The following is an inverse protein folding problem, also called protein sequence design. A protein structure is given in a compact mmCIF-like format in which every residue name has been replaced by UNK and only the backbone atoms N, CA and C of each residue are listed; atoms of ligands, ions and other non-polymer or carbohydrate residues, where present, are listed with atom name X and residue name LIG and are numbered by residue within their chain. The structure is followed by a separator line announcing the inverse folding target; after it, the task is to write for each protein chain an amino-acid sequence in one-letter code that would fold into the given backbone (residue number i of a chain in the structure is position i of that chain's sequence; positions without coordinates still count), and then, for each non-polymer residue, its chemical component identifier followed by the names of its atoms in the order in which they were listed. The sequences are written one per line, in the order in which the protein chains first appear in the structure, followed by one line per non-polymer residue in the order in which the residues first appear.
data_IF_785316604386
#
_entry.id   IF_785316604386
#
_cell.length_a   1.000
_cell.length_b   1.000
_cell.length_c   1.000
_cell.angle_alpha   90.00
_cell.angle_beta   90.00
_cell.angle_gamma   90.00
#
_symmetry.space_group_name_H-M   'P 1'
#
loop_
_entity.id
_entity.type
_entity.pdbx_description
1 polymer ?
#
# COMPACT_ATOMS: atom_id res chain seq x y z
N UNK A 1 5.49 13.79 2.79
CA UNK A 1 7.22 13.33 3.39
C UNK A 1 6.13 12.17 4.14
N UNK A 2 7.31 10.93 3.60
CA UNK A 2 6.69 9.45 4.56
C UNK A 2 7.13 9.58 5.91
N UNK A 3 6.00 9.47 6.85
CA UNK A 3 6.78 9.36 7.80
C UNK A 3 7.83 8.22 8.21
N UNK A 4 8.81 8.53 9.20
CA UNK A 4 9.97 7.31 9.10
C UNK A 4 8.98 6.19 9.91
N UNK A 5 9.60 4.81 9.84
CA UNK A 5 9.55 3.73 9.87
C UNK A 5 9.30 4.09 11.58
N UNK A 6 9.01 4.42 12.49
CA UNK A 6 8.96 4.44 13.84
C UNK A 6 8.70 3.10 14.45
N UNK A 7 9.29 2.31 15.56
CA UNK A 7 8.66 1.02 15.84
C UNK A 7 7.09 1.34 16.29
N UNK A 8 6.65 2.41 17.42
CA UNK A 8 5.62 2.73 17.73
C UNK A 8 4.53 2.72 15.93
N UNK A 9 4.82 3.45 15.04
CA UNK A 9 4.15 3.50 13.94
C UNK A 9 3.74 2.25 13.12
N UNK A 10 5.03 1.23 13.13
CA UNK A 10 4.43 -0.26 13.30
C UNK A 10 3.95 -1.10 13.65
N UNK A 11 4.29 -0.89 15.08
CA UNK A 11 3.03 -1.54 15.96
C UNK A 11 1.49 -1.24 15.86
N UNK A 12 0.84 0.02 15.18
CA UNK A 12 -0.24 0.62 15.26
C UNK A 12 -0.90 0.03 14.06
N UNK A 13 -0.12 -0.44 12.87
CA UNK A 13 0.37 -0.51 11.21
C UNK A 13 -0.62 -2.51 11.24
N UNK A 14 0.51 -2.93 12.23
CA UNK A 14 0.36 -4.26 12.57
C UNK A 14 -0.96 -4.74 13.44
N UNK A 15 -1.04 -4.00 14.52
CA UNK A 15 -2.96 -4.31 14.56
C UNK A 15 -3.82 -3.71 13.61
N UNK A 16 -3.39 -2.64 13.15
CA UNK A 16 -4.79 -2.76 12.16
C UNK A 16 -5.21 -4.04 10.97
N UNK A 17 -3.70 -4.11 10.51
CA UNK A 17 -3.25 -5.08 9.52
C UNK A 17 -4.39 -6.70 9.77
N UNK A 18 -3.88 -6.57 11.58
CA UNK A 18 -4.21 -8.25 11.92
C UNK A 18 -5.90 -7.96 12.62
N UNK A 19 -6.10 -6.70 12.31
CA UNK A 19 -7.58 -6.41 12.84
C UNK A 19 -8.82 -6.51 11.42
N UNK A 20 -8.09 -5.98 10.55
CA UNK A 20 -8.54 -5.54 9.25
C UNK A 20 -8.18 -6.37 8.33
N UNK A 21 -9.43 -7.28 7.90
CA UNK A 21 -9.05 -7.75 6.46
C UNK A 21 -9.06 -7.18 4.73
N UNK A 22 -8.54 -5.73 4.99
CA UNK A 22 -8.12 -4.83 4.03
C UNK A 22 -7.19 -5.92 2.87
N UNK A 23 -6.00 -6.04 3.50
CA UNK A 23 -5.21 -6.50 2.10
C UNK A 23 -5.61 -7.67 1.54
N UNK A 24 -6.41 -8.97 2.09
CA UNK A 24 -6.81 -9.98 1.82
C UNK A 24 -7.65 -9.66 1.03
N UNK A 25 -8.53 -8.21 0.91
CA UNK A 25 -9.63 -7.71 0.42
C UNK A 25 -9.25 -7.04 -0.62
N UNK A 26 -8.22 -6.17 -0.69
CA UNK A 26 -7.38 -5.46 -1.89
C UNK A 26 -6.42 -6.46 -2.71
N UNK A 27 -6.41 -7.65 -2.41
CA UNK A 27 -5.40 -8.46 -2.83
C UNK A 27 -6.21 -9.07 -4.06
N UNK A 28 -7.99 -9.81 -3.32
CA UNK A 28 -8.59 -10.01 -4.07
C UNK A 28 -9.07 -8.93 -5.61
N UNK A 29 -9.15 -7.50 -5.25
CA UNK A 29 -9.08 -6.93 -6.43
C UNK A 29 -8.13 -6.97 -7.55
N UNK A 30 -7.07 -6.85 -7.07
CA UNK A 30 -5.94 -6.93 -7.93
C UNK A 30 -5.75 -8.39 -9.02
N UNK A 31 -6.04 -9.50 -8.19
CA UNK A 31 -5.81 -10.54 -8.82
C UNK A 31 -6.38 -10.82 -10.03
N UNK A 32 -7.92 -10.24 -10.74
CA UNK A 32 -8.10 -10.40 -12.02
C UNK A 32 -7.29 -9.64 -12.75
N UNK A 33 -6.34 -8.93 -12.47
CA UNK A 33 -6.04 -8.01 -13.82
C UNK A 33 -4.48 -8.61 -13.80
N UNK A 34 -4.00 -10.03 -11.98
CA UNK A 34 -2.88 -10.58 -12.40
C UNK A 34 -2.92 -11.67 -13.61
N UNK A 35 -1.52 -12.30 -14.95
CA UNK A 35 -1.52 -12.84 -15.39
C UNK A 35 -1.34 -14.68 -14.59
N UNK A 36 -1.98 -15.66 -15.11
CA UNK A 36 -1.72 -16.83 -14.30
C UNK A 36 -0.38 -17.45 -14.25
N UNK A 37 -0.14 -17.56 -12.60
CA UNK A 37 1.25 -17.61 -12.36
C UNK A 37 2.04 -16.75 -12.40
N UNK A 38 1.94 -15.60 -12.49
CA UNK A 38 2.35 -14.42 -12.55
C UNK A 38 3.49 -14.14 -11.21
N UNK A 39 4.71 -13.94 -11.76
CA UNK A 39 5.74 -13.34 -10.67
C UNK A 39 5.61 -11.47 -11.09
N UNK A 40 5.04 -11.13 -9.58
CA UNK A 40 4.43 -10.21 -9.06
C UNK A 40 5.69 -9.00 -8.51
N UNK A 41 5.82 -7.86 -9.04
CA UNK A 41 6.63 -6.94 -7.88
C UNK A 41 5.65 -6.04 -6.95
N UNK A 42 5.72 -6.32 -5.51
CA UNK A 42 5.21 -5.21 -4.68
C UNK A 42 6.05 -4.19 -4.17
N UNK A 43 6.13 -3.04 -4.82
CA UNK A 43 7.52 -1.51 -4.81
C UNK A 43 6.82 -1.21 -4.35
N UNK A 44 8.19 -0.74 -3.24
CA UNK A 44 6.95 0.39 -1.84
C UNK A 44 6.15 -0.41 -0.63
N UNK A 45 6.94 -1.93 -0.30
CA UNK A 45 5.81 -2.69 0.21
C UNK A 45 5.76 -2.46 1.59
N UNK A 46 6.62 -1.81 2.00
CA UNK A 46 6.46 -1.36 3.74
C UNK A 46 6.00 -2.53 4.10
N UNK A 47 5.86 -2.95 5.51
CA UNK A 47 5.57 -4.01 6.23
C UNK A 47 4.88 -5.17 5.52
N UNK A 48 4.71 -4.77 4.46
CA UNK A 48 4.55 -6.56 3.39
C UNK A 48 3.04 -6.92 3.86
N UNK A 49 2.43 -6.30 3.83
CA UNK A 49 0.60 -6.78 4.48
C UNK A 49 -0.16 -6.82 2.73
N UNK A 50 0.42 -6.17 1.66
CA UNK A 50 -0.26 -6.31 0.38
C UNK A 50 0.31 -7.82 0.01
N UNK A 51 2.19 -7.68 0.03
CA UNK A 51 2.89 -9.36 -0.48
C UNK A 51 2.23 -10.15 -0.46
N UNK A 52 2.13 -10.62 0.72
CA UNK A 52 1.69 -11.51 1.78
C UNK A 52 0.00 -11.86 1.53
N UNK A 53 -1.13 -10.79 1.11
CA UNK A 53 -2.16 -11.14 0.71
C UNK A 53 -2.22 -11.50 -0.79
N UNK A 54 -1.03 -11.44 -1.63
CA UNK A 54 -1.27 -11.54 -2.91
C UNK A 54 -0.61 -13.36 -3.14
N UNK A 55 0.15 -13.85 -2.42
CA UNK A 55 0.94 -15.15 -2.16
C UNK A 55 -0.32 -16.32 -3.39
N UNK A 56 -1.48 -16.09 -2.78
CA UNK A 56 -2.44 -17.14 -3.14
C UNK A 56 -2.92 -16.78 -4.48
N UNK A 57 -2.66 -16.07 -4.90
CA UNK A 57 -3.18 -15.33 -6.35
C UNK A 57 -2.01 -15.22 -7.73
N UNK A 58 -0.32 -15.42 -7.52
CA UNK A 58 0.45 -15.72 -7.78
C UNK A 58 1.58 -16.59 -7.63
N UNK A 59 2.28 -17.14 -8.87
CA UNK A 59 3.32 -17.83 -8.78
C UNK A 59 4.32 -17.39 -7.26
N UNK A 60 4.63 -16.27 -7.66
CA UNK A 60 5.55 -15.66 -6.93
C UNK A 60 5.77 -14.10 -6.65
N UNK A 61 5.81 -13.29 -5.18
CA UNK A 61 5.98 -12.51 -4.58
C UNK A 61 7.47 -11.76 -4.68
N UNK A 62 8.01 -10.74 -5.22
CA UNK A 62 8.86 -9.68 -5.08
C UNK A 62 8.45 -8.93 -3.89
N UNK A 63 8.95 -8.27 -3.15
CA UNK A 63 8.27 -7.45 -2.36
C UNK A 63 9.69 -6.34 -1.69
N UNK A 64 9.64 -5.26 -2.48
CA UNK A 64 10.72 -4.21 -2.51
C UNK A 64 10.11 -3.05 -1.99
N UNK A 65 11.35 -2.55 -0.62
CA UNK A 65 11.15 -1.41 0.08
C UNK A 65 12.64 -0.45 0.39
N UNK A 66 12.71 0.52 0.63
CA UNK A 66 13.79 1.27 0.99
C UNK A 66 14.56 1.21 2.32
N UNK A 67 13.57 1.69 3.49
CA UNK A 67 13.44 0.98 4.58
C UNK A 67 13.37 -0.66 5.47
N UNK A 68 14.76 -0.79 6.42
CA UNK A 68 15.33 -2.16 6.49
C UNK A 68 14.21 -2.23 7.88
N UNK A 69 13.85 -1.78 8.42
CA UNK A 69 12.77 -2.07 9.58
C UNK A 69 11.45 -2.77 9.44
N UNK A 70 10.73 -2.40 8.51
CA UNK A 70 9.30 -2.97 7.81
C UNK A 70 9.75 -4.22 7.17
N UNK A 71 11.16 -4.46 6.45
CA UNK A 71 11.21 -5.47 5.55
C UNK A 71 11.75 -6.58 7.01
N UNK A 72 12.54 -6.57 7.72
CA UNK A 72 12.77 -7.45 8.83
C UNK A 72 11.79 -7.92 9.37
N UNK A 73 10.54 -6.98 9.88
CA UNK A 73 9.31 -7.40 10.24
C UNK A 73 8.50 -8.02 9.17
N UNK A 74 8.52 -7.45 7.81
CA UNK A 74 8.13 -8.93 6.60
C UNK A 74 8.73 -10.20 7.06
N UNK A 75 9.74 -10.17 6.97
CA UNK A 75 10.73 -11.68 7.34
C UNK A 75 10.20 -12.36 8.21
N UNK A 76 10.26 -11.68 9.58
CA UNK A 76 9.89 -12.43 10.71
C UNK A 76 8.67 -12.91 10.77
N UNK A 77 7.49 -12.44 10.06
CA UNK A 77 5.97 -12.48 9.91
C UNK A 77 5.77 -13.52 9.01
N UNK A 78 6.43 -13.16 7.95
CA UNK A 78 6.31 -14.05 6.75
C UNK A 78 6.46 -15.35 6.65
N UNK A 79 8.08 -15.73 7.76
CA UNK A 79 8.62 -16.75 8.19
C UNK A 79 9.68 -17.32 6.67
N UNK A 80 9.52 -18.37 6.02
CA UNK A 80 10.27 -19.10 4.95
C UNK A 80 9.75 -19.50 3.97
N UNK A 81 8.87 -18.01 3.26
CA UNK A 81 7.36 -18.71 2.24
C UNK A 81 8.25 -18.70 0.96
N UNK A 82 8.59 -19.55 0.31
CA UNK A 82 9.40 -19.86 -0.83
C UNK A 82 8.93 -18.91 -2.28
N UNK A 83 7.59 -18.83 -1.75
CA UNK A 83 6.86 -17.81 -2.95
C UNK A 83 7.19 -16.52 -2.86
N UNK A 84 7.84 -16.00 -1.56
CA UNK A 84 7.92 -14.32 -1.10
C UNK A 84 9.60 -14.13 -1.21
N UNK A 85 10.37 -13.61 -2.01
CA UNK A 85 11.34 -13.18 -2.23
C UNK A 85 11.28 -11.36 -1.57
N UNK A 86 12.10 -10.98 -0.33
CA UNK A 86 11.70 -9.46 0.45
C UNK A 86 13.27 -8.98 0.33
N UNK A 87 13.34 -7.97 -0.97
CA UNK A 87 14.61 -7.25 -1.40
C UNK A 87 14.58 -6.26 -0.57
N UNK A 88 15.51 -4.93 -0.66
CA UNK A 88 16.13 -4.14 0.46
C UNK A 88 16.95 -3.26 -0.61
N UNK A 89 15.93 -1.97 -1.03
CA UNK A 89 16.17 -1.29 -1.85
C UNK A 89 15.28 -0.32 -2.43
N UNK A 90 16.14 0.91 -3.34
CA UNK A 90 15.59 1.59 -4.04
C UNK A 90 14.76 0.30 -5.18
N UNK A 91 13.61 0.31 -5.67
CA UNK A 91 13.29 -0.20 -7.04
C UNK A 91 13.68 0.12 -8.36
N UNK A 92 13.81 1.67 -8.25
CA UNK A 92 14.64 2.26 -9.44
C UNK A 92 15.71 1.73 -10.01
N UNK A 93 17.12 0.91 -8.63
CA UNK A 93 18.12 0.47 -8.66
C UNK A 93 18.34 -0.80 -8.67
N UNK A 94 17.27 -1.82 -8.24
CA UNK A 94 17.25 -3.17 -8.26
C UNK A 94 15.94 -3.90 -9.46
N UNK A 95 16.79 -4.35 -10.28
CA UNK A 95 16.28 -4.38 -11.47
C UNK A 95 16.13 -6.19 -11.06
N UNK A 96 15.23 -6.79 -11.23
CA UNK A 96 15.05 -8.41 -11.23
C UNK A 96 15.76 -8.98 -11.96
N UNK A 97 16.10 -10.39 -11.96
CA UNK A 97 16.61 -11.60 -12.99
C UNK A 97 16.52 -11.37 -14.36
N UNK A 98 15.07 -11.93 -13.97
CA UNK A 98 13.97 -11.79 -15.20
C UNK A 98 12.74 -10.63 -15.63
N UNK A 99 12.48 -10.17 -16.02
CA UNK A 99 11.23 -9.24 -15.88
C UNK A 99 10.22 -9.63 -15.25
N UNK A 100 9.40 -9.01 -14.22
CA UNK A 100 7.98 -9.37 -13.50
C UNK A 100 6.89 -9.52 -14.87
N UNK A 101 5.77 -10.08 -14.09
CA UNK A 101 4.78 -10.52 -14.95
C UNK A 101 3.63 -9.22 -14.59
N UNK A 102 3.89 -8.35 -13.76
CA UNK A 102 3.29 -7.47 -13.08
C UNK A 102 4.20 -6.87 -12.02
N UNK A 103 3.63 -5.52 -12.06
CA UNK A 103 4.00 -4.55 -10.79
C UNK A 103 3.22 -3.66 -9.95
N UNK A 104 3.41 -3.89 -8.61
CA UNK A 104 1.99 -2.92 -8.15
C UNK A 104 2.61 -2.21 -7.02
N UNK A 105 2.16 -1.04 -7.07
CA UNK A 105 2.66 0.48 -6.47
C UNK A 105 0.96 0.63 -5.51
N UNK A 106 1.32 0.32 -4.71
CA UNK A 106 0.12 0.54 -3.57
C UNK A 106 0.43 1.80 -2.82
N UNK A 107 -0.20 3.00 -3.06
CA UNK A 107 -0.40 4.44 -2.34
C UNK A 107 1.10 4.51 -2.51
N UNK A 108 2.16 4.73 -3.34
CA UNK A 108 3.20 4.79 -3.66
C UNK A 108 3.99 5.50 -4.40
N UNK A 109 4.61 6.24 -4.61
CA UNK A 109 5.38 6.74 -6.10
C UNK A 109 4.33 7.31 -6.69
N UNK A 110 4.87 8.19 -7.57
CA UNK A 110 4.10 8.81 -9.03
C UNK A 110 3.98 7.65 -10.03
N UNK A 111 2.96 8.37 -10.86
CA UNK A 111 2.10 7.77 -12.33
C UNK A 111 3.79 7.40 -13.08
N UNK A 112 4.57 8.69 -13.56
CA UNK A 112 5.77 8.67 -14.09
C UNK A 112 6.64 7.89 -13.55
N UNK A 113 7.03 7.83 -12.08
CA UNK A 113 7.96 7.61 -11.70
C UNK A 113 7.62 5.79 -11.87
N UNK A 114 6.53 5.53 -11.13
CA UNK A 114 5.91 3.62 -11.71
C UNK A 114 6.34 3.46 -13.04
N UNK A 115 6.15 3.92 -13.98
CA UNK A 115 5.90 3.79 -15.45
C UNK A 115 7.42 3.62 -16.03
N UNK A 116 8.70 4.26 -15.12
CA UNK A 116 9.68 4.81 -15.83
C UNK A 116 10.59 3.16 -15.13
N UNK A 117 10.27 3.06 -14.12
CA UNK A 117 10.42 1.54 -13.31
C UNK A 117 10.45 0.59 -14.17
N UNK A 118 8.89 0.25 -15.00
CA UNK A 118 7.99 -0.79 -14.90
C UNK A 118 8.82 -0.81 -16.13
N UNK A 119 8.90 0.12 -16.91
CA UNK A 119 9.04 -0.08 -18.56
C UNK A 119 10.55 -0.97 -18.55
N UNK A 120 11.40 -0.68 -17.89
CA UNK A 120 12.72 -1.66 -17.21
C UNK A 120 12.48 -2.73 -16.61
N UNK A 121 11.73 -3.15 -15.87
CA UNK A 121 11.52 -4.32 -15.45
C UNK A 121 10.23 -4.91 -15.42
N UNK A 122 9.25 -4.80 -16.10
CA UNK A 122 8.26 -5.26 -16.39
C UNK A 122 7.68 -5.90 -17.87
N UNK A 123 7.13 -6.68 -17.82
CA UNK A 123 6.73 -7.27 -19.56
C UNK A 123 5.15 -6.77 -19.64
N UNK A 124 4.61 -7.04 -18.82
CA UNK A 124 3.04 -7.04 -18.66
C UNK A 124 2.33 -5.39 -18.00
N UNK A 125 1.67 -6.12 -16.54
CA UNK A 125 0.51 -5.36 -16.38
C UNK A 125 1.43 -4.18 -14.67
N UNK A 126 1.11 -2.90 -15.29
CA UNK A 126 1.63 -2.14 -13.66
C UNK A 126 0.21 -1.96 -13.30
N UNK A 127 0.11 -1.90 -11.98
CA UNK A 127 -0.88 -1.86 -11.22
C UNK A 127 -1.16 -0.62 -9.77
N UNK A 128 -1.80 0.61 -10.55
CA UNK A 128 -1.72 1.88 -9.27
C UNK A 128 -2.65 1.96 -8.37
N UNK A 129 -2.31 1.43 -7.05
CA UNK A 129 -3.22 2.07 -6.12
C UNK A 129 -3.43 3.39 -5.56
N UNK A 130 -4.38 4.14 -5.59
CA UNK A 130 -4.37 5.47 -5.30
C UNK A 130 -5.31 5.56 -4.44
N UNK A 131 -5.17 6.77 -3.48
CA UNK A 131 -6.49 7.35 -2.76
C UNK A 131 -7.22 7.91 -3.57
N UNK A 132 -8.75 7.88 -3.45
CA UNK A 132 -10.00 8.53 -4.30
C UNK A 132 -10.47 9.31 -3.25
N UNK A 133 -9.22 10.22 -2.00
CA UNK A 133 -9.70 11.81 -1.34
C UNK A 133 -8.36 12.05 -1.26
N UNK A 134 -8.87 13.65 -1.52
CA UNK A 134 -8.04 14.57 -1.18
C UNK A 134 -6.97 14.73 0.62
N UNK A 135 -7.91 14.42 1.38
CA UNK A 135 -7.05 14.82 2.26
C UNK A 135 -6.83 13.56 3.74
N UNK A 136 -5.82 13.89 4.33
CA UNK A 136 -5.50 12.54 5.10
C UNK A 136 -6.44 12.56 6.17
N UNK A 137 -7.52 11.26 6.41
CA UNK A 137 -8.38 11.14 7.62
C UNK A 137 -8.49 10.89 8.99
N UNK A 138 -6.47 10.30 9.32
CA UNK A 138 -6.49 10.81 10.92
C UNK A 138 -5.83 11.65 11.14
N UNK A 139 -5.45 12.97 10.46
CA UNK A 139 -4.85 13.69 10.81
C UNK A 139 -5.90 14.76 11.53
N UNK A 140 -5.88 15.69 11.83
CA UNK A 140 -6.98 16.58 12.63
C UNK A 140 -7.03 18.51 12.00
N UNK A 141 -6.31 18.34 11.04
CA UNK A 141 -6.54 19.11 10.35
C UNK A 141 -6.54 18.61 8.94
N UNK A 142 -7.16 19.50 7.76
CA UNK A 142 -6.94 19.30 6.55
C UNK A 142 -5.61 19.17 6.21
N UNK A 143 -5.09 18.29 5.79
CA UNK A 143 -3.19 17.50 4.81
C UNK A 143 -3.33 17.16 3.92
N UNK A 144 -3.20 17.80 3.07
CA UNK A 144 -3.44 16.79 1.47
C UNK A 144 -2.86 15.57 1.48
N UNK A 145 -3.36 14.62 0.79
CA UNK A 145 -2.71 13.53 0.24
C UNK A 145 -2.21 13.92 -1.03
N UNK A 146 -1.11 12.70 -1.44
CA UNK A 146 -0.05 12.83 -2.64
C UNK A 146 -0.80 11.73 -3.39
N UNK A 147 -0.30 11.98 -4.33
CA UNK A 147 -0.86 10.93 -5.88
C UNK A 147 -2.13 10.23 -5.31
N UNK A 148 -2.91 11.13 -5.65
CA UNK A 148 -4.90 10.40 -5.87
C UNK A 148 -4.81 10.29 -7.04
N UNK A 149 -5.73 9.24 -6.92
CA UNK A 149 -6.45 9.02 -8.87
C UNK A 149 -7.11 10.00 -9.43
N UNK A 150 -7.36 11.34 -9.41
CA UNK A 150 -7.61 12.32 -9.82
C UNK A 150 -6.26 12.53 -10.44
N UNK A 151 -5.27 12.61 -9.85
CA UNK A 151 -3.66 13.37 -10.07
C UNK A 151 -3.07 12.22 -11.22
N UNK A 152 -3.19 10.84 -11.23
CA UNK A 152 -3.02 9.60 -11.27
C UNK A 152 -3.32 9.75 -12.51
N UNK A 153 -4.92 9.73 -12.61
CA UNK A 153 -5.92 9.98 -14.36
C UNK A 153 -5.34 10.96 -15.17
N UNK A 154 -5.34 12.14 -14.63
CA UNK A 154 -5.17 13.41 -15.77
C UNK A 154 -3.32 12.90 -16.10
N UNK A 155 -2.42 12.49 -15.16
CA UNK A 155 -1.10 12.22 -15.60
C UNK A 155 -1.50 11.16 -16.93
N UNK A 156 -1.92 10.05 -16.47
CA UNK A 156 -2.08 8.89 -17.57
C UNK A 156 -3.05 9.65 -18.80
N UNK A 157 -4.02 10.51 -19.09
CA UNK A 157 -4.05 10.73 -19.85
C UNK A 157 -3.29 11.78 -20.97
N UNK A 158 -3.04 12.54 -19.74
CA UNK A 158 -1.53 13.64 -20.58
C UNK A 158 -0.32 12.57 -21.17
N UNK A 159 -0.06 11.32 -20.88
CA UNK A 159 0.81 10.82 -21.45
C UNK A 159 0.32 10.17 -22.41
N UNK A 160 -1.13 9.94 -22.56
CA UNK A 160 -1.87 9.46 -24.66
C UNK A 160 -2.04 7.82 -23.64
N UNK A 161 -2.33 7.51 -22.36
CA UNK A 161 -2.17 5.78 -22.06
C UNK A 161 -3.48 5.51 -21.74
N UNK A 162 -3.83 4.27 -22.32
CA UNK A 162 -4.67 3.41 -22.11
C UNK A 162 -4.65 2.92 -20.80
N UNK A 163 -6.13 2.93 -20.24
CA UNK A 163 -5.46 1.94 -18.50
C UNK A 163 -7.30 1.69 -18.55
N UNK A 164 -7.57 0.46 -17.71
CA UNK A 164 -8.88 -0.05 -16.97
C UNK A 164 -8.53 0.78 -15.68
N UNK A 165 -9.71 1.06 -15.19
CA UNK A 165 -9.81 1.62 -13.89
C UNK A 165 -11.05 1.37 -12.94
N UNK A 166 -11.05 0.87 -12.05
CA UNK A 166 -12.23 0.50 -10.66
C UNK A 166 -12.23 1.18 -9.50
N UNK A 167 -13.06 1.69 -9.26
CA UNK A 167 -13.60 2.62 -7.74
C UNK A 167 -13.81 1.80 -6.74
N UNK A 168 -13.21 1.62 -5.70
CA UNK A 168 -13.75 0.86 -4.61
C UNK A 168 -13.20 1.18 -3.02
N UNK A 169 -14.30 0.99 -2.00
CA UNK A 169 -14.03 1.41 -0.32
C UNK A 169 -13.48 0.27 0.08
N UNK A 170 -12.58 -0.39 0.93
CA UNK A 170 -12.41 -1.23 1.93
C UNK A 170 -12.10 -0.20 3.33
N UNK A 171 -12.27 -1.19 4.51
CA UNK A 171 -12.06 -0.38 5.72
C UNK A 171 -10.85 -0.60 6.19
N UNK A 172 -9.90 0.29 6.89
CA UNK A 172 -8.36 0.15 6.90
C UNK A 172 -8.90 1.28 8.33
N UNK A 173 -9.61 1.18 9.27
CA UNK A 173 -9.46 1.55 10.66
C UNK A 173 -8.10 1.07 11.61
N UNK A 174 -8.29 1.81 12.79
CA UNK A 174 -7.16 1.68 13.30
C UNK A 174 -7.95 0.84 15.09
N UNK A 175 -7.48 -0.23 15.19
CA UNK A 175 -7.79 -0.81 17.01
C UNK A 175 -6.93 0.07 18.11
N UNK A 176 -7.50 -0.28 18.85
CA UNK A 176 -6.66 0.65 20.56
C UNK A 176 -6.96 -0.09 21.21
N UNK A 177 -5.97 0.05 21.96
CA UNK A 177 -5.63 -1.40 23.53
C UNK A 177 -6.58 -0.17 24.42
N UNK A 178 -6.35 1.49 24.13
CA UNK A 178 -6.79 2.49 25.49
C UNK A 178 -7.18 3.87 24.85
N UNK A 179 -7.89 4.92 25.82
CA UNK A 179 -7.79 5.73 25.47
C UNK A 179 -6.30 6.87 25.17
N UNK A 180 -5.50 6.18 25.73
CA UNK A 180 -4.05 6.68 25.88
C UNK A 180 -3.52 6.19 24.34
N UNK A 181 -3.56 5.37 24.03
CA UNK A 181 -3.54 4.44 22.68
C UNK A 181 -3.99 5.35 21.31
N UNK A 182 -5.23 5.74 21.66
CA UNK A 182 -5.76 6.68 21.17
C UNK A 182 -4.91 8.58 21.05
N UNK A 183 -4.81 8.96 22.07
CA UNK A 183 -4.22 9.64 22.15
C UNK A 183 -2.77 10.10 20.85
N UNK A 184 -1.45 8.48 21.16
CA UNK A 184 -0.47 8.73 20.92
C UNK A 184 -0.75 8.58 19.57
N UNK A 185 -1.82 7.86 18.82
CA UNK A 185 -2.15 7.13 17.49
C UNK A 185 -2.46 8.94 16.85
N UNK A 186 -3.18 9.55 17.50
CA UNK A 186 -3.09 11.06 16.76
C UNK A 186 -1.66 11.52 16.73
N UNK A 187 -1.30 12.14 17.82
CA UNK A 187 -0.11 12.55 17.88
C UNK A 187 0.82 11.89 16.56
N UNK A 188 0.58 10.65 16.30
CA UNK A 188 1.94 10.15 15.30
C UNK A 188 1.58 10.86 13.75
N UNK A 189 -0.39 11.03 13.86
CA UNK A 189 -0.47 12.23 12.54
C UNK A 189 -1.02 13.23 12.57
N UNK A 190 -0.77 13.87 13.61
CA UNK A 190 -1.06 15.24 14.22
C UNK A 190 -0.12 16.35 13.08
N UNK A 191 -0.65 16.85 12.32
CA UNK A 191 0.25 17.46 11.63
C UNK A 191 -0.03 19.19 11.78
N UNK A 192 -0.89 19.33 12.51
CA UNK A 192 -1.84 20.66 12.95
C UNK A 192 -0.79 21.35 14.31
N UNK A 193 -0.26 20.57 14.65
CA UNK A 193 0.23 21.55 16.09
C UNK A 193 -0.02 21.83 17.26
N UNK A 194 -0.72 20.54 17.53
CA UNK A 194 -1.45 20.54 19.22
C UNK A 194 -3.00 21.02 19.27
N UNK A 195 -3.46 20.49 18.32
CA UNK A 195 -5.15 20.18 18.56
C UNK A 195 -5.59 19.41 19.53
N UNK A 196 -6.36 18.91 20.06
CA UNK A 196 -6.73 17.84 21.44
C UNK A 196 -7.64 16.71 20.63
N UNK A 197 -6.87 15.19 20.25
CA UNK A 197 -7.23 14.17 19.61
C UNK A 197 -8.63 14.16 19.56
N UNK A 198 -8.92 13.76 18.50
CA UNK A 198 -10.85 13.84 17.98
C UNK A 198 -11.14 12.12 18.80
N UNK A 199 -11.45 11.97 20.13
CA UNK A 199 -11.52 11.16 20.73
C UNK A 199 -12.98 10.63 20.58
N UNK A 200 -13.60 11.50 19.99
CA UNK A 200 -15.47 11.27 20.08
C UNK A 200 -15.79 10.61 18.23
N UNK A 201 -14.41 10.49 17.59
CA UNK A 201 -14.40 9.47 16.24
C UNK A 201 -14.31 7.75 17.24
N UNK A 202 -14.01 7.86 18.11
CA UNK A 202 -13.74 6.42 18.42
C UNK A 202 -15.30 5.61 18.59
N UNK A 203 -15.37 4.40 17.94
CA UNK A 203 -16.23 3.59 18.54
C UNK A 203 -16.02 2.35 19.45
N UNK A 204 -17.31 1.48 19.61
CA UNK A 204 -16.71 0.56 20.17
C UNK A 204 -15.73 -1.09 19.53
N UNK A 205 -14.87 -1.29 20.09
CA UNK A 205 -13.81 -2.39 19.16
C UNK A 205 -14.10 -3.99 19.33
N UNK A 206 -13.10 -3.95 18.53
CA UNK A 206 -13.82 -5.86 17.91
C UNK A 206 -13.49 -6.59 19.12
N UNK A 207 -12.75 -6.14 20.35
CA UNK A 207 -13.13 -7.00 21.11
C UNK A 207 -12.17 -6.79 22.53
N UNK A 208 -12.32 -7.52 23.75
CA UNK A 208 -11.24 -7.13 24.86
C UNK A 208 -10.00 -6.72 25.12
N UNK A 209 -9.10 -6.77 23.56
CA UNK A 209 -7.74 -6.67 23.28
C UNK A 209 -7.78 -5.25 22.73
N UNK A 210 -8.64 -4.84 22.10
CA UNK A 210 -8.90 -3.64 21.51
C UNK A 210 -10.20 -3.11 21.92
N UNK A 211 -10.83 -2.64 22.93
CA UNK A 211 -11.66 -1.90 23.70
C UNK A 211 -12.49 -0.89 22.19
N UNK A 212 -11.41 0.25 21.62
CA UNK A 212 -11.78 1.07 21.00
C UNK A 212 -11.79 0.57 19.30
N UNK A 213 -12.13 1.36 18.90
CA UNK A 213 -11.77 1.59 17.24
C UNK A 213 -11.99 2.73 16.45
N UNK A 214 -11.36 3.02 16.07
CA UNK A 214 -11.28 4.59 14.86
C UNK A 214 -11.68 4.19 13.34
N UNK A 215 -12.52 4.22 13.13
CA UNK A 215 -13.06 3.66 11.88
C UNK A 215 -12.25 4.27 10.46
N UNK A 216 -11.88 3.95 9.81
CA UNK A 216 -11.44 4.37 8.44
C UNK A 216 -11.66 3.83 6.98
N UNK A 217 -12.78 4.21 6.54
CA UNK A 217 -12.90 3.43 5.44
C UNK A 217 -12.44 4.13 4.04
N UNK A 218 -11.55 3.84 3.77
CA UNK A 218 -11.27 4.50 2.69
C UNK A 218 -11.20 4.05 1.17
N UNK A 219 -11.36 5.32 0.30
CA UNK A 219 -12.12 5.26 -0.79
C UNK A 219 -10.42 4.90 -1.90
N UNK A 220 -10.61 3.96 -2.97
CA UNK A 220 -9.66 3.47 -3.46
C UNK A 220 -9.91 3.56 -4.89
N UNK A 221 -8.96 3.57 -5.50
CA UNK A 221 -9.02 3.50 -7.27
C UNK A 221 -7.92 2.71 -7.66
N UNK A 222 -8.10 1.95 -8.39
CA UNK A 222 -6.98 0.90 -9.04
C UNK A 222 -7.24 1.31 -10.20
N UNK A 223 -5.76 1.62 -10.87
CA UNK A 223 -5.64 1.76 -12.49
C UNK A 223 -4.85 0.71 -12.89
N UNK A 224 -4.96 0.06 -13.99
CA UNK A 224 -3.99 -0.65 -14.74
C UNK A 224 -3.96 -0.54 -15.82
N UNK A 225 -2.27 -0.69 -16.08
CA UNK A 225 -1.88 -0.13 -17.32
C UNK A 225 -1.18 -0.94 -17.85
N UNK A 226 -1.27 -1.52 -19.40
CA UNK A 226 -0.09 -2.38 -19.90
C UNK A 226 1.07 -2.13 -20.36
N UNK A 227 2.60 -2.49 -19.97
CA UNK A 227 3.58 -2.20 -20.56
C UNK A 227 3.65 -2.69 -21.82
N UNK A 228 4.03 -1.62 -22.78
CA UNK A 228 3.98 -2.25 -24.43
C UNK A 228 5.34 -3.44 -24.11
N UNK A 229 5.08 -4.86 -24.71
CA UNK A 229 6.67 -5.31 -24.91
C UNK A 229 7.43 -4.68 -25.26
N UNK A 230 8.70 -4.85 -24.82
CA UNK A 230 9.99 -4.10 -25.11
C UNK A 230 10.27 -4.89 -26.52
N UNK A 231 10.36 -3.85 -27.49
CA UNK A 231 10.81 -4.35 -28.73
C UNK A 231 12.13 -4.53 -28.56
N UNK A 232 12.40 -6.03 -28.84
CA UNK A 232 13.60 -6.48 -29.12
C UNK A 232 14.57 -6.14 -29.77
N UNK A 233 15.65 -5.02 -29.58
CA UNK A 233 16.39 -4.14 -30.28
C UNK A 233 17.31 -4.93 -30.94
#
# INVERSE_FOLDING_TARGET
MMQAWTPEGMAFLQDAMACCGYYPALARRIAPYLPKQAHVCDAGCGLGGLSVALLPYCRHVTAVDRAAAPLENLRQRAGHDPRLTVRQGDIRCLPPETPYDAMVFCLFGGVEEALTVARQQCRGTVLLIRRDYAYHRFSTGRVPVGFTAADSEDTLRHLGLSYRMERFSLEFGQPLRSLEDARRFFRLYDRSGGADPPLHRLTAGPGPEFPYYLPNRKELCLLAVEIPAMEEA
#
